data_IF_436760306333
#
_entry.id   IF_436760306333
#
_cell.length_a   1.000
_cell.length_b   1.000
_cell.length_c   1.000
_cell.angle_alpha   90.00
_cell.angle_beta   90.00
_cell.angle_gamma   90.00
#
_symmetry.space_group_name_H-M   'P 1'
#
loop_
_entity.id
_entity.type
_entity.pdbx_description
1 polymer ?
#
# COMPACT_ATOMS: atom_id res chain seq x y z
N UNK A 1 7.17 16.89 19.54
CA UNK A 1 7.10 15.60 19.57
C UNK A 1 8.38 15.12 18.52
N UNK A 2 9.22 14.55 18.92
CA UNK A 2 10.41 13.63 17.97
C UNK A 2 9.72 12.89 16.81
N UNK A 3 10.25 13.69 15.90
CA UNK A 3 9.99 13.11 14.33
C UNK A 3 10.59 11.74 13.80
N UNK A 4 11.67 11.29 14.32
CA UNK A 4 11.99 9.74 14.26
C UNK A 4 11.32 8.87 15.04
N UNK A 5 10.44 9.01 16.44
CA UNK A 5 9.37 8.07 16.77
C UNK A 5 7.93 8.11 16.09
N UNK A 6 7.66 9.11 15.79
CA UNK A 6 6.57 9.78 14.70
C UNK A 6 6.78 8.73 13.34
N UNK A 7 8.08 8.44 12.81
CA UNK A 7 8.17 8.08 11.73
C UNK A 7 7.69 6.55 11.88
N UNK A 8 8.90 6.26 13.01
CA UNK A 8 8.52 4.64 13.19
C UNK A 8 7.20 4.40 13.41
N UNK A 9 6.57 5.11 14.62
CA UNK A 9 5.53 4.49 14.49
C UNK A 9 4.21 4.56 13.33
N UNK A 10 4.16 5.34 12.75
CA UNK A 10 3.41 5.68 11.24
C UNK A 10 3.67 4.14 10.27
N UNK A 11 5.34 4.16 10.32
CA UNK A 11 5.37 3.02 9.36
C UNK A 11 5.06 1.98 10.08
N UNK A 12 4.75 1.42 11.32
CA UNK A 12 4.71 0.20 11.59
C UNK A 12 3.35 0.03 11.96
N UNK A 13 2.53 1.00 12.44
CA UNK A 13 1.25 0.58 11.97
C UNK A 13 0.96 0.96 10.39
N UNK A 14 1.56 1.00 9.31
CA UNK A 14 0.80 1.19 7.95
C UNK A 14 1.28 -0.55 7.92
N UNK A 15 2.77 -1.03 7.92
CA UNK A 15 2.91 -2.34 8.03
C UNK A 15 2.24 -3.12 7.84
N UNK A 16 1.84 -3.05 9.73
CA UNK A 16 0.57 -4.00 10.09
C UNK A 16 -0.13 -4.04 9.15
N UNK A 17 -0.94 -2.78 8.91
CA UNK A 17 -2.37 -2.34 8.11
C UNK A 17 -2.33 -3.17 6.50
N UNK A 18 -1.00 -2.95 6.13
CA UNK A 18 -0.75 -4.15 4.57
C UNK A 18 -0.77 -5.32 5.24
N UNK A 19 0.01 -6.03 6.44
CA UNK A 19 0.07 -7.59 6.59
C UNK A 19 -1.01 -7.91 6.86
N UNK A 20 -1.85 -6.92 7.68
CA UNK A 20 -3.38 -8.05 8.12
C UNK A 20 -4.48 -7.73 7.37
N UNK A 21 -4.72 -6.09 7.03
CA UNK A 21 -5.85 -6.01 5.92
C UNK A 21 -5.57 -6.70 4.37
N UNK A 22 -4.17 -6.10 4.03
CA UNK A 22 -4.15 -5.82 2.41
C UNK A 22 -3.82 -7.65 2.43
N UNK A 23 -2.87 -8.34 3.08
CA UNK A 23 -2.47 -9.41 2.69
C UNK A 23 -3.46 -10.69 3.17
N UNK A 24 -3.83 -10.56 4.41
CA UNK A 24 -4.36 -11.62 5.34
C UNK A 24 -5.56 -11.44 4.92
N UNK A 25 -5.95 -10.50 5.25
CA UNK A 25 -7.65 -10.19 5.12
C UNK A 25 -8.19 -10.38 3.51
N UNK A 26 -7.61 -9.15 2.79
CA UNK A 26 -8.14 -9.28 1.42
C UNK A 26 -7.60 -10.56 0.38
N UNK A 27 -6.25 -10.40 0.12
CA UNK A 27 -5.42 -10.66 -0.70
C UNK A 27 -5.73 -12.99 -0.33
N UNK A 28 -5.66 -13.15 0.72
CA UNK A 28 -5.68 -14.48 1.47
C UNK A 28 -7.43 -14.67 1.83
N UNK A 29 -7.94 -13.69 1.97
CA UNK A 29 -9.16 -14.03 2.93
C UNK A 29 -9.19 -15.01 4.02
N UNK A 30 -7.91 -14.95 5.14
CA UNK A 30 -7.62 -15.95 6.05
C UNK A 30 -8.34 -14.41 7.36
N UNK A 31 -8.77 -13.49 7.14
CA UNK A 31 -8.90 -12.83 8.42
C UNK A 31 -10.37 -11.92 8.09
N UNK A 32 -11.28 -12.13 8.86
CA UNK A 32 -12.63 -11.26 8.77
C UNK A 32 -12.57 -10.50 10.06
N UNK A 33 -12.38 -9.20 9.19
CA UNK A 33 -12.43 -7.88 10.56
C UNK A 33 -13.87 -7.58 10.44
N UNK A 34 -13.64 -6.69 11.76
CA UNK A 34 -14.88 -6.18 12.36
C UNK A 34 -15.20 -4.83 11.27
N UNK A 35 -16.46 -4.63 10.81
CA UNK A 35 -16.37 -3.71 10.00
C UNK A 35 -15.58 -2.07 10.44
N UNK A 36 -15.18 -1.38 11.37
CA UNK A 36 -14.66 -0.38 11.84
C UNK A 36 -13.49 -0.61 11.96
N UNK A 37 -12.99 -2.26 12.15
CA UNK A 37 -11.50 -2.40 12.55
C UNK A 37 -11.19 -2.23 11.05
N UNK A 38 -11.41 -2.92 9.87
CA UNK A 38 -11.26 -3.04 8.09
C UNK A 38 -11.83 -1.67 7.92
N UNK A 39 -12.24 -0.69 8.13
CA UNK A 39 -12.71 0.67 7.37
C UNK A 39 -11.41 1.35 8.25
N UNK A 40 -11.19 1.76 9.23
CA UNK A 40 -9.72 2.26 9.86
C UNK A 40 -8.29 1.66 9.15
N UNK A 41 -8.24 0.42 9.04
CA UNK A 41 -6.63 0.02 8.05
C UNK A 41 -6.92 0.27 7.02
N UNK A 42 -7.76 0.42 6.23
CA UNK A 42 -8.60 1.08 4.55
C UNK A 42 -7.81 2.43 4.58
N UNK A 43 -8.66 3.40 5.47
CA UNK A 43 -8.28 4.78 5.99
C UNK A 43 -7.00 4.91 6.09
N UNK A 44 -6.35 4.34 6.87
CA UNK A 44 -4.61 4.37 7.05
C UNK A 44 -3.79 4.33 6.30
N UNK A 45 -4.42 2.86 5.07
CA UNK A 45 -3.51 2.80 4.35
C UNK A 45 -3.79 3.96 3.22
N UNK A 46 -4.82 4.38 2.71
CA UNK A 46 -4.70 5.35 1.97
C UNK A 46 -4.31 6.74 2.30
N UNK A 47 -4.47 6.91 3.53
CA UNK A 47 -3.78 8.10 4.25
C UNK A 47 -2.02 7.98 4.09
N UNK A 48 -1.29 7.19 3.97
CA UNK A 48 -0.28 6.85 4.39
C UNK A 48 0.61 5.99 3.11
N UNK A 49 -0.05 5.75 2.12
CA UNK A 49 0.54 4.78 0.89
C UNK A 49 -0.23 5.55 -0.06
N UNK A 50 -1.40 6.16 -0.37
CA UNK A 50 -2.31 5.69 -1.16
C UNK A 50 -2.35 4.40 -2.41
N UNK A 51 -2.34 3.92 -1.95
CA UNK A 51 -2.60 2.68 -2.31
C UNK A 51 -4.05 2.22 -2.71
N UNK A 52 -4.25 1.58 -3.61
CA UNK A 52 -5.38 1.27 -3.98
C UNK A 52 -5.95 -0.45 -3.63
N UNK A 53 -6.78 -0.43 -3.20
CA UNK A 53 -7.03 -1.89 -2.26
C UNK A 53 -6.98 -2.60 -3.59
N UNK A 54 -8.33 -2.68 -4.24
CA UNK A 54 -8.24 -3.96 -5.86
C UNK A 54 -7.43 -3.84 -6.49
N UNK A 55 -6.37 -2.92 -6.75
CA UNK A 55 -4.89 -3.12 -7.24
C UNK A 55 -4.41 -3.75 -6.60
N UNK A 56 -4.07 -3.01 -5.26
CA UNK A 56 -2.61 -4.13 -4.53
C UNK A 56 -3.02 -5.92 -4.54
N UNK A 57 -4.27 -5.92 -4.37
CA UNK A 57 -5.08 -7.06 -3.97
C UNK A 57 -4.71 -7.94 -5.19
N UNK A 58 -5.10 -7.03 -6.76
CA UNK A 58 -4.81 -8.25 -7.84
C UNK A 58 -3.21 -8.24 -8.05
N UNK A 59 -2.48 -7.66 -7.90
CA UNK A 59 -1.33 -7.57 -8.09
C UNK A 59 -0.33 -8.96 -7.25
N UNK A 60 -0.83 -8.95 -6.18
CA UNK A 60 -0.15 -9.72 -5.23
C UNK A 60 -1.13 -11.09 -5.00
N UNK A 61 -1.95 -11.39 -5.68
CA UNK A 61 -2.56 -12.37 -5.98
C UNK A 61 -2.23 -12.76 -7.45
N UNK A 62 -1.99 -12.01 -8.20
CA UNK A 62 -0.94 -12.69 -9.60
C UNK A 62 0.85 -13.10 -9.19
N UNK A 63 0.93 -12.35 -8.18
CA UNK A 63 2.18 -13.09 -7.83
C UNK A 63 2.38 -14.53 -7.01
N UNK A 64 1.45 -14.84 -6.71
CA UNK A 64 1.17 -16.11 -5.88
C UNK A 64 0.58 -17.00 -6.99
N UNK A 65 0.44 -16.46 -8.06
CA UNK A 65 -0.46 -17.72 -9.25
C UNK A 65 1.06 -17.99 -9.90
N UNK A 66 1.59 -16.76 -10.22
CA UNK A 66 3.13 -16.99 -11.03
C UNK A 66 4.43 -16.67 -10.50
N UNK A 67 4.45 -17.40 -9.25
CA UNK A 67 5.34 -17.29 -8.26
C UNK A 67 6.56 -17.54 -8.65
N UNK A 68 7.57 -16.80 -9.20
CA UNK A 68 9.39 -16.69 -9.62
C UNK A 68 9.09 -17.04 -11.19
N UNK A 69 7.86 -17.28 -11.91
CA UNK A 69 7.91 -17.23 -13.29
C UNK A 69 7.47 -15.95 -14.40
N UNK A 70 7.58 -16.43 -15.56
CA UNK A 70 7.37 -15.26 -16.16
C UNK A 70 5.94 -14.85 -16.47
N UNK A 71 5.99 -13.56 -16.34
CA UNK A 71 4.60 -12.81 -15.91
C UNK A 71 3.90 -12.46 -14.38
N UNK A 72 5.18 -13.07 -13.74
CA UNK A 72 4.93 -12.31 -12.17
C UNK A 72 5.44 -10.93 -12.17
N UNK A 73 4.60 -10.17 -11.52
CA UNK A 73 4.57 -8.66 -11.59
C UNK A 73 5.87 -7.95 -10.71
N UNK A 74 6.62 -8.66 -9.87
CA UNK A 74 7.51 -8.30 -9.10
C UNK A 74 8.58 -9.23 -8.53
N UNK A 75 8.74 -10.68 -9.22
CA UNK A 75 9.59 -11.62 -8.43
C UNK A 75 11.13 -11.18 -8.40
N UNK A 76 11.61 -11.41 -7.56
CA UNK A 76 12.95 -10.71 -7.18
C UNK A 76 14.05 -12.47 -8.51
N UNK A 77 13.66 -12.87 -8.56
CA UNK A 77 13.91 -14.37 -9.67
C UNK A 77 13.77 -13.64 -11.26
N UNK A 78 12.82 -12.69 -11.32
CA UNK A 78 12.77 -12.34 -13.13
C UNK A 78 13.37 -11.23 -13.08
N UNK A 79 13.15 -10.46 -11.98
CA UNK A 79 13.52 -8.96 -12.48
C UNK A 79 14.88 -8.53 -11.31
N UNK A 80 15.15 -9.58 -10.74
CA UNK A 80 16.48 -9.18 -9.52
C UNK A 80 16.27 -8.60 -8.36
N UNK A 81 17.02 -8.93 -7.38
CA UNK A 81 16.40 -8.87 -6.05
C UNK A 81 16.70 -7.24 -5.43
N UNK A 82 17.79 -6.48 -6.35
CA UNK A 82 17.58 -4.79 -6.44
C UNK A 82 16.93 -4.17 -7.14
N UNK A 83 16.43 -4.76 -8.29
CA UNK A 83 15.20 -4.11 -8.92
C UNK A 83 13.93 -4.46 -7.72
N UNK A 84 13.88 -5.05 -7.48
CA UNK A 84 12.39 -5.47 -6.68
C UNK A 84 12.43 -4.44 -5.51
N UNK A 85 13.90 -4.74 -4.56
CA UNK A 85 13.89 -3.48 -3.84
C UNK A 85 13.40 -2.19 -3.90
N UNK A 86 14.37 -1.79 -4.81
CA UNK A 86 14.69 -0.27 -4.79
C UNK A 86 13.28 0.24 -5.73
N UNK A 87 12.97 -0.58 -6.88
CA UNK A 87 11.80 0.03 -7.71
C UNK A 87 10.64 -0.87 -7.52
N UNK A 88 10.41 -1.41 -6.53
CA UNK A 88 9.51 -1.88 -6.23
C UNK A 88 8.40 -1.38 -6.27
N UNK A 89 8.16 -0.06 -6.20
CA UNK A 89 6.61 1.16 -6.04
C UNK A 89 6.58 1.48 -7.50
N UNK A 90 7.64 1.71 -8.74
CA UNK A 90 7.65 1.34 -9.61
C UNK A 90 7.01 0.30 -10.58
N UNK A 91 7.61 -1.02 -10.01
CA UNK A 91 6.82 -2.01 -10.65
C UNK A 91 5.04 -2.23 -10.40
N UNK A 92 4.89 -2.12 -9.51
CA UNK A 92 3.55 -1.85 -8.66
C UNK A 92 2.97 -1.12 -9.54
N UNK A 93 3.51 -0.04 -9.58
CA UNK A 93 3.08 1.38 -10.63
C UNK A 93 2.61 0.92 -11.98
N UNK A 94 3.15 0.26 -12.56
CA UNK A 94 3.56 -0.59 -14.03
C UNK A 94 2.45 -1.39 -13.97
N UNK A 95 2.45 -2.48 -12.85
CA UNK A 95 1.43 -3.91 -13.22
C UNK A 95 -0.03 -3.11 -12.67
N UNK A 96 -0.04 -2.03 -12.04
CA UNK A 96 -1.67 -1.58 -11.59
C UNK A 96 -2.26 -1.16 -12.59
N UNK A 97 -2.01 -0.88 -14.10
CA UNK A 97 -2.12 0.18 -15.01
C UNK A 97 -2.52 -1.50 -16.05
N UNK A 98 -2.36 -2.74 -15.97
CA UNK A 98 -3.16 -3.63 -17.00
C UNK A 98 -4.75 -3.82 -15.87
N UNK A 99 -5.46 -2.96 -16.63
CA UNK A 99 -7.15 -3.05 -16.12
C UNK A 99 -7.66 -4.62 -15.63
N UNK A 100 -7.31 -5.45 -17.15
CA UNK A 100 -7.70 -6.96 -17.32
C UNK A 100 -7.12 -7.96 -15.96
N UNK A 101 -6.03 -7.85 -15.86
CA UNK A 101 -5.50 -7.91 -14.54
C UNK A 101 -5.90 -7.72 -13.50
N UNK A 102 -6.33 -6.24 -12.90
CA UNK A 102 -6.38 -6.02 -11.71
C UNK A 102 -7.93 -6.21 -12.07
N UNK A 103 -8.64 -6.13 -12.61
CA UNK A 103 -10.06 -7.02 -12.88
C UNK A 103 -10.36 -8.48 -12.74
N UNK A 104 -9.12 -9.05 -13.27
CA UNK A 104 -9.68 -11.03 -12.78
C UNK A 104 -9.14 -11.32 -11.28
N UNK A 105 -7.84 -10.35 -11.14
CA UNK A 105 -7.47 -10.71 -9.48
C UNK A 105 -7.87 -10.03 -8.17
N UNK A 106 -8.31 -8.86 -8.58
CA UNK A 106 -9.04 -7.89 -7.63
C UNK A 106 -10.24 -8.40 -6.89
N UNK A 107 -11.20 -9.29 -7.30
CA UNK A 107 -12.42 -9.66 -7.22
C UNK A 107 -12.51 -10.01 -5.73
N UNK A 108 -13.24 -9.55 -5.26
CA UNK A 108 -14.00 -9.74 -3.62
C UNK A 108 -13.50 -8.69 -2.69
N UNK A 109 -12.63 -7.68 -3.63
CA UNK A 109 -12.45 -6.43 -2.74
C UNK A 109 -13.33 -5.26 -2.06
N UNK A 110 -13.46 -5.14 -1.00
CA UNK A 110 -14.16 -4.08 -1.24
C UNK A 110 -14.21 -2.72 -2.09
N UNK A 111 -15.91 -2.65 -2.60
CA UNK A 111 -16.89 -1.85 -3.32
C UNK A 111 -17.42 -1.16 -3.36
N UNK A 112 -17.37 -0.38 -1.87
CA UNK A 112 -18.58 -0.03 -1.28
C UNK A 112 -18.56 1.80 -2.03
N UNK A 113 -19.26 2.75 -1.38
CA UNK A 113 -19.41 4.49 -1.71
C UNK A 113 -18.00 4.92 -1.39
N UNK A 114 -17.84 4.87 -0.45
CA UNK A 114 -16.36 5.61 0.03
C UNK A 114 -15.14 4.98 -1.04
N UNK A 115 -15.13 3.65 -1.13
CA UNK A 115 -14.30 3.53 -2.31
C UNK A 115 -13.95 3.74 -3.47
N UNK A 116 -15.31 3.75 -3.92
CA UNK A 116 -15.61 4.77 -5.67
C UNK A 116 -15.13 6.16 -5.53
N UNK A 117 -15.90 6.32 -4.71
CA UNK A 117 -15.90 7.76 -4.70
C UNK A 117 -14.83 8.66 -3.62
N UNK A 118 -14.32 8.05 -2.91
CA UNK A 118 -12.55 8.61 -2.35
C UNK A 118 -11.34 7.94 -2.26
N UNK A 119 -11.19 6.85 -2.25
CA UNK A 119 -10.46 6.22 -1.85
C UNK A 119 -9.63 5.86 -3.23
N UNK A 120 -10.39 5.33 -4.28
CA UNK A 120 -9.85 4.60 -5.87
C UNK A 120 -10.03 6.16 -6.02
N UNK A 121 -10.19 7.60 -6.59
CA UNK A 121 -10.30 8.12 -7.77
C UNK A 121 -9.67 9.48 -6.92
N UNK A 122 -9.55 9.30 -5.72
CA UNK A 122 -8.32 9.94 -4.66
C UNK A 122 -7.44 9.47 -3.84
N UNK A 123 -6.35 8.50 -4.50
CA UNK A 123 -5.65 7.94 -4.12
C UNK A 123 -4.33 8.78 -3.61
N UNK A 124 -4.01 9.69 -4.24
CA UNK A 124 -3.05 10.74 -4.20
C UNK A 124 -3.52 11.99 -3.04
N UNK A 125 -4.74 12.01 -2.46
CA UNK A 125 -5.70 13.07 -1.78
C UNK A 125 -5.37 12.79 -0.27
N UNK A 126 -5.03 11.38 0.25
CA UNK A 126 -4.53 10.59 1.09
C UNK A 126 -3.36 10.85 1.98
N UNK A 127 -2.39 11.04 0.63
CA UNK A 127 -1.14 11.22 0.75
C UNK A 127 -0.82 13.03 1.12
N UNK A 128 -1.21 13.25 0.45
CA UNK A 128 -1.29 14.91 0.19
C UNK A 128 -1.94 15.51 1.83
N UNK A 129 -3.01 14.51 2.24
CA UNK A 129 -3.36 14.93 3.34
C UNK A 129 -2.41 14.61 4.64
N UNK A 130 -1.75 13.76 4.78
CA UNK A 130 -0.81 12.97 5.26
C UNK A 130 0.42 14.19 5.72
N UNK A 131 0.68 14.88 4.60
CA UNK A 131 1.94 16.01 4.30
C UNK A 131 0.98 17.21 5.50
N UNK A 132 0.10 17.44 4.95
CA UNK A 132 -0.50 18.43 6.04
C UNK A 132 -0.43 17.81 7.06
N UNK A 133 -0.94 17.38 7.73
CA UNK A 133 -0.70 16.54 9.22
C UNK A 133 0.81 16.47 9.72
N UNK A 134 1.51 16.54 8.49
CA UNK A 134 3.38 16.24 8.95
C UNK A 134 3.27 17.91 9.43
N UNK A 135 2.63 18.85 8.40
CA UNK A 135 3.12 20.43 8.89
C UNK A 135 2.64 21.28 9.74
N UNK A 136 1.19 20.33 10.03
CA UNK A 136 0.98 20.67 11.47
C UNK A 136 1.46 20.13 12.69
N UNK A 137 2.54 19.43 12.99
CA UNK A 137 2.73 18.64 14.13
C UNK A 137 4.45 19.59 13.60
N UNK A 138 5.17 19.54 12.47
CA UNK A 138 6.17 19.84 12.57
C UNK A 138 6.92 20.84 12.09
N UNK A 139 5.83 21.95 11.45
CA UNK A 139 6.07 23.14 10.77
C UNK A 139 6.81 22.63 9.54
N UNK A 140 7.78 23.64 9.15
CA UNK A 140 8.58 23.53 7.77
C UNK A 140 9.38 22.31 7.54
N UNK A 141 9.02 21.63 8.70
CA UNK A 141 9.87 20.18 8.87
C UNK A 141 9.32 18.80 8.62
N UNK A 142 7.82 19.52 8.57
CA UNK A 142 6.66 18.47 8.00
C UNK A 142 6.99 18.13 6.33
N UNK A 143 7.98 18.82 5.62
CA UNK A 143 8.14 18.14 4.21
C UNK A 143 9.15 17.21 4.48
N UNK A 144 10.15 17.24 5.31
CA UNK A 144 11.31 16.26 5.37
C UNK A 144 10.64 15.02 6.07
N UNK A 145 9.99 15.15 6.86
CA UNK A 145 9.32 14.03 7.36
C UNK A 145 8.49 13.49 6.43
N UNK A 146 7.50 13.95 6.08
CA UNK A 146 6.33 13.17 4.99
C UNK A 146 7.36 12.77 3.69
N UNK A 147 8.36 13.58 3.21
CA UNK A 147 10.23 12.67 2.15
C UNK A 147 10.27 11.59 2.69
N UNK A 148 10.80 11.45 4.02
CA UNK A 148 11.57 10.23 4.57
C UNK A 148 10.27 9.37 4.81
N UNK A 149 9.38 9.46 5.34
CA UNK A 149 8.03 8.45 5.04
C UNK A 149 7.58 7.99 3.86
N UNK A 150 7.43 8.72 2.52
CA UNK A 150 7.41 8.53 1.11
C UNK A 150 8.41 7.64 0.47
N UNK A 151 9.61 7.14 0.90
CA UNK A 151 10.50 6.26 0.79
C UNK A 151 11.08 4.92 1.69
N UNK A 152 10.60 5.39 2.66
CA UNK A 152 11.11 4.67 4.06
C UNK A 152 9.59 3.26 4.47
N UNK A 153 8.66 3.80 3.85
CA UNK A 153 7.43 2.93 4.20
C UNK A 153 7.20 1.76 2.87
N UNK A 154 7.20 2.63 1.92
CA UNK A 154 7.85 1.07 0.47
C UNK A 154 8.86 0.34 0.81
N UNK A 155 10.01 1.15 0.89
CA UNK A 155 11.60 -0.04 1.36
C UNK A 155 11.10 -1.25 2.74
N UNK A 156 10.50 -0.68 3.35
CA UNK A 156 9.80 -1.72 4.36
C UNK A 156 8.59 -2.96 3.76
N UNK A 157 7.94 -2.15 3.17
CA UNK A 157 6.69 -3.20 2.64
C UNK A 157 7.29 -3.93 1.35
N UNK A 158 8.47 -3.74 0.81
CA UNK A 158 8.78 -4.54 -0.48
C UNK A 158 9.52 -5.46 0.52
N UNK A 159 10.23 -5.05 1.95
CA UNK A 159 11.03 -6.17 2.81
C UNK A 159 10.42 -7.16 3.42
N UNK A 160 9.15 -6.91 3.64
CA UNK A 160 7.95 -7.76 4.84
C UNK A 160 7.41 -8.72 3.67
N UNK A 161 6.84 -8.31 2.39
CA UNK A 161 6.31 -9.07 1.37
C UNK A 161 7.21 -10.10 0.54
#
# INVERSE_FOLDING_TARGET
>A
MNAFIYTMVVTHITIVCVTLFLHRGQAHKGIIFHPILGHFMRFWLWLTTGQITKQWVAIHRKHHAYSDKEGDPHSPHVFGIWRVFFKGAWLYHTASKDTDMVNKFGVGTPDDWIERNIYTPHSRLGILLMLVIDLLFFGPWGFIVWGVQMIWIPLWAAGVI
#
